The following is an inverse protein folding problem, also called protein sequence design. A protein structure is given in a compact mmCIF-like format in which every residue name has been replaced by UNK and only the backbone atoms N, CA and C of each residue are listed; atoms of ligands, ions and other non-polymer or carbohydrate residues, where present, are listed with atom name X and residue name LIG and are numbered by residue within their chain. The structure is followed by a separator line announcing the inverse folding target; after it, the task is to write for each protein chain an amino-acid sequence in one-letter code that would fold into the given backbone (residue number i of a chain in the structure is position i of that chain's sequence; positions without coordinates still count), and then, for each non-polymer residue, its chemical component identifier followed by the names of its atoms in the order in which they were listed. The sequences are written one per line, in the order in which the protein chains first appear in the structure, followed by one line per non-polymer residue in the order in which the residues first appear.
data_IF_390957006037
#
_entry.id   IF_390957006037
#
_cell.length_a   1.000
_cell.length_b   1.000
_cell.length_c   1.000
_cell.angle_alpha   90.00
_cell.angle_beta   90.00
_cell.angle_gamma   90.00
#
_symmetry.space_group_name_H-M   'P 1'
#
loop_
_entity.id
_entity.type
_entity.pdbx_description
1 polymer ?
#
# COMPACT_ATOMS: atom_id res chain seq x y z
N UNK A 1 -11.11 -10.02 6.16
CA UNK A 1 -11.86 -8.83 6.57
C UNK A 1 -13.34 -9.09 6.40
N UNK A 2 -13.69 -9.16 7.42
CA UNK A 2 -15.50 -9.36 7.01
C UNK A 2 -16.29 -8.58 7.86
N UNK A 3 -17.06 -7.80 8.05
CA UNK A 3 -18.22 -6.80 8.56
C UNK A 3 -19.36 -6.90 7.69
N UNK A 4 -20.34 -7.17 8.71
CA UNK A 4 -21.85 -6.72 7.77
C UNK A 4 -22.56 -5.02 8.09
N UNK A 5 -23.14 -4.86 7.56
CA UNK A 5 -23.18 -3.42 7.06
C UNK A 5 -25.06 -3.48 7.02
N UNK A 6 -25.52 -2.71 7.48
CA UNK A 6 -27.08 -1.39 7.17
C UNK A 6 -26.21 -0.81 5.10
N UNK A 7 -27.12 -1.34 4.40
CA UNK A 7 -27.19 -0.54 3.61
C UNK A 7 -28.80 0.25 3.16
N UNK A 8 -28.99 1.40 2.92
CA UNK A 8 -30.35 2.25 2.31
C UNK A 8 -30.53 1.64 0.93
N UNK A 9 -32.01 1.69 0.53
CA UNK A 9 -32.28 1.51 -0.30
C UNK A 9 -31.85 2.86 -1.56
N UNK A 10 -31.09 2.73 -2.68
CA UNK A 10 -30.57 3.97 -2.89
C UNK A 10 -29.16 4.59 -2.66
N UNK A 11 -28.68 4.09 -1.44
CA UNK A 11 -27.31 4.68 -0.91
C UNK A 11 -26.26 4.37 -2.30
N UNK A 12 -25.35 4.74 -2.56
CA UNK A 12 -24.09 4.76 -3.60
C UNK A 12 -23.37 3.80 -2.76
N UNK A 13 -22.43 2.89 -3.29
CA UNK A 13 -21.35 2.31 -2.76
C UNK A 13 -20.37 2.09 -3.79
N UNK A 14 -18.77 2.93 -3.39
CA UNK A 14 -17.93 2.71 -4.16
C UNK A 14 -17.20 1.63 -3.72
N UNK A 15 -16.50 1.23 -4.51
CA UNK A 15 -15.32 0.03 -4.83
C UNK A 15 -14.56 0.03 -5.43
N UNK A 16 -13.23 -0.36 -4.94
CA UNK A 16 -11.84 0.25 -5.51
C UNK A 16 -11.55 -1.16 -4.99
N UNK A 17 -10.68 -2.02 -6.18
CA UNK A 17 -10.16 -3.25 -5.75
C UNK A 17 -9.03 -3.10 -6.16
N UNK A 18 -7.82 -3.84 -4.75
CA UNK A 18 -6.68 -3.30 -5.17
C UNK A 18 -5.96 -4.06 -5.83
N UNK A 19 -4.85 -4.02 -7.36
CA UNK A 19 -4.31 -4.73 -7.57
C UNK A 19 -3.01 -5.49 -6.51
N UNK A 20 -2.34 -6.07 -6.74
CA UNK A 20 -0.68 -6.92 -6.87
C UNK A 20 0.22 -5.77 -7.38
N UNK A 21 1.43 -5.38 -6.47
CA UNK A 21 2.38 -4.41 -7.05
C UNK A 21 3.20 -5.54 -8.15
N UNK A 22 3.76 -4.74 -8.80
CA UNK A 22 4.83 -5.41 -9.81
C UNK A 22 5.93 -5.55 -8.83
N UNK A 23 6.25 -6.69 -9.90
CA UNK A 23 7.41 -7.36 -9.44
C UNK A 23 8.77 -7.28 -10.88
N UNK A 24 9.86 -7.31 -9.79
CA UNK A 24 10.81 -7.21 -10.51
C UNK A 24 11.61 -8.31 -11.24
N UNK A 25 11.50 -8.41 -12.20
CA UNK A 25 11.52 -10.06 -13.06
C UNK A 25 13.29 -10.20 -13.93
N UNK A 26 13.77 -9.35 -13.74
CA UNK A 26 15.41 -9.41 -14.17
C UNK A 26 16.17 -8.96 -12.87
N UNK A 27 16.02 -8.28 -11.82
CA UNK A 27 17.04 -8.09 -10.57
C UNK A 27 16.14 -8.40 -9.20
N UNK A 28 16.30 -7.95 -8.60
CA UNK A 28 15.53 -7.92 -7.07
C UNK A 28 14.46 -6.47 -6.68
N UNK A 29 13.80 -6.27 -5.99
CA UNK A 29 12.81 -5.30 -6.31
C UNK A 29 11.27 -5.66 -6.12
N UNK A 30 10.59 -5.07 -5.70
CA UNK A 30 8.68 -5.08 -6.11
C UNK A 30 7.71 -3.69 -5.46
N UNK A 31 7.24 -3.29 -6.44
CA UNK A 31 6.42 -2.37 -5.27
C UNK A 31 5.47 -2.93 -4.57
N UNK A 32 4.83 -2.24 -3.97
CA UNK A 32 3.54 -2.23 -3.25
C UNK A 32 2.33 -2.62 -3.24
N UNK A 33 1.49 -3.65 -2.94
CA UNK A 33 0.33 -3.72 -3.62
C UNK A 33 -0.88 -2.21 -2.95
N UNK A 34 -1.83 -2.75 -3.80
CA UNK A 34 -3.02 -1.32 -3.43
C UNK A 34 -3.80 -2.16 -2.18
N UNK A 35 -4.44 -1.11 -1.89
CA UNK A 35 -5.46 -1.54 -0.67
C UNK A 35 -6.90 -1.59 -1.29
N UNK A 36 -7.80 -2.51 -1.27
CA UNK A 36 -9.35 -2.05 -1.43
C UNK A 36 -10.55 -2.13 -0.65
N UNK A 37 -11.38 -1.02 -1.11
CA UNK A 37 -11.65 -0.57 -0.60
C UNK A 37 -13.50 -0.41 -0.97
N UNK A 38 -14.04 -0.38 -0.11
CA UNK A 38 -15.67 -0.23 0.11
C UNK A 38 -16.11 0.72 1.03
N UNK A 39 -16.39 1.93 0.46
CA UNK A 39 -16.95 3.36 0.67
C UNK A 39 -17.99 3.70 0.55
N UNK A 40 -19.23 3.96 1.31
CA UNK A 40 -20.43 4.61 1.35
C UNK A 40 -20.20 6.26 0.71
N UNK A 41 -21.36 6.43 -0.24
CA UNK A 41 -21.17 7.95 -0.72
C UNK A 41 -19.49 8.21 -1.29
N UNK A 42 -18.94 9.70 -0.99
CA UNK A 42 -17.58 9.64 -1.52
C UNK A 42 -16.57 9.46 -0.67
N UNK A 43 -16.64 9.75 0.90
CA UNK A 43 -15.91 9.40 1.46
C UNK A 43 -15.74 8.65 2.82
N UNK A 44 -17.12 7.79 3.15
CA UNK A 44 -17.39 7.72 4.26
C UNK A 44 -16.89 5.72 4.43
N UNK A 45 -16.23 5.14 4.71
CA UNK A 45 -15.20 4.56 4.48
C UNK A 45 -16.34 2.98 5.44
N UNK A 46 -16.53 1.89 4.72
CA UNK A 46 -16.95 0.71 5.79
C UNK A 46 -15.96 -0.28 6.24
N UNK A 47 -14.94 -0.38 5.10
CA UNK A 47 -14.07 -1.76 4.83
C UNK A 47 -13.00 -1.29 4.20
N UNK A 48 -12.01 -1.61 4.21
CA UNK A 48 -11.02 -1.15 3.60
C UNK A 48 -9.90 -2.51 4.46
N UNK A 49 -9.52 -3.02 3.26
CA UNK A 49 -8.37 -3.86 3.35
C UNK A 49 -6.84 -3.53 2.38
N UNK A 50 -6.12 -3.03 3.50
CA UNK A 50 -4.43 -2.95 3.33
C UNK A 50 -3.74 -3.60 2.67
N UNK A 51 -2.93 -3.46 1.71
CA UNK A 51 -2.04 -4.04 0.24
C UNK A 51 -0.57 -4.19 0.98
N UNK A 52 0.09 -5.15 0.97
CA UNK A 52 1.12 -5.84 1.07
C UNK A 52 2.48 -4.62 0.83
N UNK A 53 3.46 -4.36 1.52
CA UNK A 53 4.63 -3.92 0.78
C UNK A 53 5.60 -4.32 -0.15
N UNK A 54 6.07 -3.51 -0.49
CA UNK A 54 7.08 -4.23 -2.10
C UNK A 54 8.57 -4.23 -1.14
N UNK A 55 8.96 -5.20 -1.42
CA UNK A 55 10.47 -6.03 -0.83
C UNK A 55 11.68 -5.67 -1.90
N UNK A 56 12.75 -5.58 -0.86
CA UNK A 56 14.21 -5.24 -1.85
C UNK A 56 14.52 -6.82 -1.79
N UNK A 57 15.03 -7.33 -1.23
CA UNK A 57 15.64 -8.57 -0.64
C UNK A 57 15.52 -9.10 -0.29
N UNK A 58 14.35 -9.93 0.39
CA UNK A 58 13.96 -10.42 1.90
C UNK A 58 14.43 -11.56 2.16
N UNK A 59 15.13 -11.74 3.14
CA UNK A 59 15.71 -13.12 2.88
C UNK A 59 15.39 -13.92 4.16
N UNK A 60 13.53 -13.21 4.65
CA UNK A 60 12.84 -14.17 5.67
C UNK A 60 11.73 -13.23 5.63
N UNK A 61 10.30 -13.68 6.02
CA UNK A 61 9.01 -13.06 6.08
C UNK A 61 9.20 -12.00 7.43
N UNK A 62 8.90 -10.58 7.04
CA UNK A 62 8.46 -9.70 7.87
C UNK A 62 7.30 -9.12 8.04
N UNK A 63 6.72 -9.88 9.48
CA UNK A 63 5.13 -9.06 9.48
C UNK A 63 5.17 -7.57 9.19
N UNK A 64 6.00 -6.72 9.10
CA UNK A 64 5.98 -5.27 9.07
C UNK A 64 5.52 -4.66 7.60
N UNK A 65 5.74 -5.44 6.47
CA UNK A 65 5.84 -6.00 5.17
C UNK A 65 4.12 -6.38 4.75
N UNK A 66 3.78 -7.03 5.95
CA UNK A 66 2.12 -7.31 5.42
C UNK A 66 1.21 -6.18 5.46
N UNK A 67 -0.07 -6.75 5.45
CA UNK A 67 -0.45 -5.23 5.07
C UNK A 67 -1.36 -5.63 7.24
N UNK A 68 -1.52 -4.09 7.55
CA UNK A 68 -1.96 -4.32 9.12
C UNK A 68 -3.52 -4.35 9.15
N UNK A 69 -3.97 -5.25 10.48
CA UNK A 69 -5.00 -5.10 10.39
C UNK A 69 -5.41 -4.13 11.01
N UNK A 70 -5.08 -3.33 11.90
CA UNK A 70 -5.60 -1.92 12.58
C UNK A 70 -5.18 -0.78 11.41
N UNK A 71 -5.57 0.39 11.64
CA UNK A 71 -5.78 1.67 11.19
C UNK A 71 -4.84 1.78 10.59
N UNK A 72 -3.42 1.83 11.46
CA UNK A 72 -2.08 2.37 10.45
C UNK A 72 -1.23 1.33 10.35
N UNK A 73 -0.66 1.91 8.69
CA UNK A 73 0.36 1.41 8.03
C UNK A 73 1.31 1.07 9.06
N UNK A 74 2.00 -0.31 8.57
CA UNK A 74 2.95 -0.98 8.99
C UNK A 74 4.26 -0.04 9.00
N UNK A 75 5.14 0.01 9.77
CA UNK A 75 6.64 0.57 9.06
C UNK A 75 7.50 -0.31 8.42
N UNK A 76 7.10 -1.81 7.73
CA UNK A 76 8.10 -2.36 6.69
C UNK A 76 9.24 -3.43 8.04
N UNK A 77 10.10 -3.33 7.49
CA UNK A 77 11.58 -3.86 8.22
C UNK A 77 12.68 -2.98 7.55
N UNK A 78 13.60 -2.64 8.69
CA UNK A 78 14.51 -1.25 8.10
C UNK A 78 14.43 -0.79 7.19
N UNK A 79 13.09 -0.01 7.56
CA UNK A 79 12.10 0.62 7.13
C UNK A 79 12.31 1.94 7.93
N UNK A 80 11.10 2.68 7.38
CA UNK A 80 10.18 4.34 8.32
C UNK A 80 9.27 4.16 8.69
N UNK A 81 8.59 5.05 9.09
CA UNK A 81 7.19 4.86 10.01
C UNK A 81 5.99 5.01 8.95
N UNK A 82 4.72 3.87 9.13
CA UNK A 82 3.91 4.00 8.09
C UNK A 82 3.11 5.12 8.13
N UNK A 83 2.11 5.50 7.65
CA UNK A 83 1.00 6.64 7.71
C UNK A 83 0.27 6.20 8.75
N UNK A 84 -0.52 7.15 9.16
CA UNK A 84 -1.79 7.23 10.07
C UNK A 84 -3.45 8.04 10.06
N UNK A 85 -3.66 7.40 10.60
CA UNK A 85 -5.18 8.44 10.69
C UNK A 85 -6.11 8.63 9.48
N UNK A 86 -5.55 7.60 8.39
CA UNK A 86 -6.28 7.81 6.57
C UNK A 86 -5.25 8.41 5.79
N UNK A 87 -3.54 8.99 6.61
CA UNK A 87 -3.28 9.55 5.70
C UNK A 87 -2.09 8.23 5.15
N UNK A 88 -1.47 8.91 3.56
CA UNK A 88 -0.37 7.73 3.16
C UNK A 88 1.18 7.98 3.46
N UNK A 89 2.05 7.06 3.78
CA UNK A 89 2.98 7.50 4.26
C UNK A 89 3.86 8.13 4.08
N UNK A 90 4.66 9.76 4.78
CA UNK A 90 5.27 10.84 4.86
C UNK A 90 7.10 10.60 4.71
N UNK A 91 7.11 9.57 5.38
CA UNK A 91 8.26 9.85 6.01
C UNK A 91 8.84 8.58 5.19
N UNK A 92 10.42 9.20 4.95
CA UNK A 92 11.83 8.69 4.60
C UNK A 92 12.98 9.63 5.03
N UNK A 93 14.35 9.41 4.54
CA UNK A 93 15.22 9.97 4.42
C UNK A 93 15.77 10.53 3.66
N UNK A 94 17.18 11.01 3.40
CA UNK A 94 17.84 11.59 1.95
C UNK A 94 18.57 10.53 0.90
N UNK A 95 18.83 8.85 1.63
CA UNK A 95 19.07 7.75 1.04
C UNK A 95 17.51 7.61 0.40
N UNK A 96 18.52 6.41 -1.25
CA UNK A 96 18.04 6.05 -2.03
C UNK A 96 16.63 4.71 -1.52
N UNK A 97 14.82 4.93 -1.87
CA UNK A 97 13.66 4.48 -1.20
C UNK A 97 12.63 4.34 -2.14
N UNK A 98 11.75 3.15 -1.71
CA UNK A 98 10.72 3.17 -2.80
C UNK A 98 9.56 4.58 -2.43
N UNK A 99 8.68 4.32 -3.11
CA UNK A 99 7.50 5.46 -2.86
C UNK A 99 6.68 5.25 -1.67
N UNK A 100 6.26 5.95 -0.75
CA UNK A 100 5.12 5.65 0.35
C UNK A 100 3.86 4.63 -0.33
N UNK A 101 3.29 4.33 0.30
CA UNK A 101 2.05 3.69 -0.02
C UNK A 101 0.59 5.00 0.09
N UNK A 102 -0.33 5.09 -0.82
CA UNK A 102 -1.46 6.05 -0.56
C UNK A 102 -2.25 5.49 0.68
N UNK A 103 -3.05 6.30 1.44
CA UNK A 103 -4.22 6.03 2.67
C UNK A 103 -5.33 6.52 1.80
N UNK A 104 -6.62 6.97 2.61
CA UNK A 104 -7.71 6.86 2.23
C UNK A 104 -7.48 8.32 2.07
N UNK A 105 -7.13 9.50 2.84
CA UNK A 105 -7.34 10.90 3.14
C UNK A 105 -5.88 11.29 1.79
N UNK A 106 -4.44 10.95 1.82
CA UNK A 106 -4.04 11.45 1.12
C UNK A 106 -2.49 10.52 0.77
N UNK A 107 -1.98 10.91 -0.64
CA UNK A 107 -1.03 10.12 -1.45
C UNK A 107 0.20 9.60 -0.59
N UNK A 108 1.02 8.58 -0.75
CA UNK A 108 2.00 8.52 0.10
C UNK A 108 3.35 9.41 -0.90
N UNK A 109 4.30 9.72 -0.11
CA UNK A 109 5.44 10.09 -0.45
C UNK A 109 6.09 9.41 -1.52
N UNK A 110 6.87 10.69 -2.58
CA UNK A 110 7.26 10.36 -3.70
C UNK A 110 9.10 10.84 -3.16
N UNK A 111 10.03 9.94 -3.88
CA UNK A 111 11.22 10.57 -4.43
C UNK A 111 11.19 11.79 -5.50
N UNK A 112 12.46 12.27 -5.14
CA UNK A 112 13.11 13.40 -6.00
C UNK A 112 12.83 13.28 -7.59
N UNK A 113 13.04 11.78 -8.22
CA UNK A 113 12.48 11.47 -9.38
C UNK A 113 11.25 11.56 -9.65
N UNK A 114 10.28 11.60 -8.79
CA UNK A 114 9.07 12.08 -9.06
C UNK A 114 8.73 12.92 -8.32
N UNK A 115 9.34 13.83 -8.14
CA UNK A 115 8.54 15.62 -7.72
C UNK A 115 9.06 15.89 -6.23
N UNK A 116 9.54 14.92 -5.50
CA UNK A 116 9.39 14.42 -4.32
C UNK A 116 10.07 15.43 -3.54
N UNK A 117 10.60 15.35 -2.13
CA UNK A 117 11.25 16.29 -1.60
C UNK A 117 12.62 15.83 -0.80
N UNK A 118 12.50 14.11 -0.25
CA UNK A 118 13.33 13.87 0.00
C UNK A 118 13.98 12.66 -0.44
N UNK A 119 14.75 12.20 -0.57
CA UNK A 119 15.97 10.69 -1.53
C UNK A 119 14.97 10.92 -2.88
N UNK A 120 16.51 9.45 -3.26
CA UNK A 120 15.50 9.06 -4.60
C UNK A 120 14.69 8.14 -4.50
N UNK A 121 13.75 8.54 -5.74
CA UNK A 121 12.92 6.74 -5.36
C UNK A 121 12.23 7.05 -6.08
N UNK A 122 11.04 5.10 -5.94
CA UNK A 122 9.89 5.49 -6.41
C UNK A 122 8.54 6.76 -6.01
N UNK A 123 7.72 6.43 -6.71
CA UNK A 123 6.71 7.60 -6.96
C UNK A 123 5.62 7.06 -5.34
N UNK A 124 5.02 8.03 -5.05
CA UNK A 124 4.34 7.47 -3.73
C UNK A 124 2.79 7.14 -4.17
N UNK A 125 2.25 6.25 -3.87
CA UNK A 125 0.93 5.59 -4.82
C UNK A 125 -0.36 6.94 -4.01
N UNK A 126 -0.77 6.94 -5.10
CA UNK A 126 -1.93 8.07 -4.35
C UNK A 126 -3.09 7.46 -3.70
N UNK A 127 -3.99 8.07 -2.93
CA UNK A 127 -4.41 7.27 -1.76
C UNK A 127 -5.84 7.50 -2.68
N UNK A 128 -6.96 6.84 -1.74
CA UNK A 128 -8.28 6.59 -2.07
C UNK A 128 -8.73 8.16 -2.47
N UNK A 129 -8.77 9.14 -2.19
CA UNK A 129 -9.82 9.85 -2.53
C UNK A 129 -8.53 10.92 -3.67
N UNK A 130 -7.87 10.55 -4.05
CA UNK A 130 -6.89 11.12 -5.28
C UNK A 130 -7.02 9.90 -6.01
N UNK A 131 -7.69 9.02 -6.69
CA UNK A 131 -7.90 8.12 -7.20
C UNK A 131 -7.29 6.94 -7.37
N UNK A 132 -6.74 6.51 -6.25
CA UNK A 132 -5.43 5.18 -5.89
C UNK A 132 -5.31 4.80 -6.85
N UNK A 133 -4.39 5.35 -8.05
CA UNK A 133 -3.31 5.28 -8.97
C UNK A 133 -2.27 4.65 -7.99
N UNK A 134 -1.56 3.59 -8.16
CA UNK A 134 -0.22 3.23 -8.05
C UNK A 134 0.69 4.11 -8.11
N UNK A 135 1.98 3.95 -7.84
CA UNK A 135 3.20 4.57 -7.80
C UNK A 135 3.87 3.99 -9.00
N UNK A 136 4.56 5.27 -9.64
CA UNK A 136 5.48 4.13 -10.70
C UNK A 136 7.10 4.08 -9.96
N UNK A 137 7.81 3.32 -10.74
CA UNK A 137 9.06 3.08 -10.69
C UNK A 137 9.99 4.36 -11.49
N UNK A 138 11.22 4.25 -11.21
CA UNK A 138 12.28 4.93 -11.67
C UNK A 138 12.49 4.25 -13.25
N UNK A 139 13.14 2.71 -13.10
CA UNK A 139 12.82 1.96 -13.89
C UNK A 139 12.66 1.08 -13.58
N UNK A 140 12.56 -0.46 -14.56
CA UNK A 140 12.20 -1.57 -15.25
C UNK A 140 10.59 -2.17 -14.66
N UNK A 141 9.54 -1.03 -14.79
CA UNK A 141 8.41 -1.32 -14.54
C UNK A 141 7.66 -1.80 -13.24
N UNK A 142 8.74 -1.76 -12.24
CA UNK A 142 8.19 -2.08 -11.12
C UNK A 142 7.14 -1.17 -10.48
N UNK A 143 5.65 -0.83 -10.63
CA UNK A 143 4.70 0.08 -10.42
C UNK A 143 4.39 -0.67 -9.15
N UNK A 144 3.91 0.44 -7.92
CA UNK A 144 2.82 0.33 -7.15
C UNK A 144 1.42 -0.51 -7.92
N UNK A 145 0.43 -0.84 -7.32
CA UNK A 145 -0.33 -1.88 -7.43
C UNK A 145 -1.54 -0.33 -7.19
N UNK A 146 -2.60 -0.58 -8.26
CA UNK A 146 -4.06 0.31 -7.96
C UNK A 146 -4.69 0.04 -6.84
N UNK A 147 -5.38 1.01 -5.94
CA UNK A 147 -5.34 1.11 -4.61
C UNK A 147 -4.25 1.24 -3.77
N UNK A 148 -3.24 2.66 -4.55
CA UNK A 148 -2.39 3.25 -3.56
C UNK A 148 -0.93 2.69 -3.33
N UNK A 149 -0.89 1.49 -4.10
CA UNK A 149 0.53 0.58 -3.41
C UNK A 149 1.78 2.03 -4.20
N UNK A 150 2.66 2.01 -3.86
CA UNK A 150 3.88 2.69 -3.81
C UNK A 150 4.48 2.11 -4.89
N UNK A 151 5.22 2.61 -5.72
CA UNK A 151 6.30 2.34 -6.43
C UNK A 151 7.79 2.16 -5.95
N UNK A 152 8.49 0.86 -6.43
CA UNK A 152 10.01 0.90 -6.24
C UNK A 152 10.75 1.85 -6.97
N UNK A 153 11.78 1.95 -5.90
CA UNK A 153 12.83 2.58 -6.65
C UNK A 153 13.36 2.26 -8.31
N UNK A 154 13.81 0.71 -8.28
CA UNK A 154 13.67 0.04 -9.68
C UNK A 154 15.19 -0.01 -10.12
N UNK A 155 16.15 0.33 -9.69
CA UNK A 155 17.32 1.05 -10.69
C UNK A 155 18.19 -0.46 -10.87
N UNK A 156 18.61 0.26 -12.05
CA UNK A 156 19.25 -0.99 -13.38
C UNK A 156 20.70 -1.35 -13.41
N UNK A 157 21.67 -0.79 -12.14
CA UNK A 157 23.10 -1.36 -11.81
C UNK A 157 23.10 -2.20 -11.19
N UNK A 158 22.37 -3.70 -11.14
CA UNK A 158 22.41 -4.59 -10.41
C UNK A 158 22.02 -5.09 -8.97
N UNK A 159 21.83 -3.97 -8.43
CA UNK A 159 21.39 -3.40 -6.86
C UNK A 159 20.05 -3.97 -6.40
N UNK A 160 18.97 -3.26 -7.31
CA UNK A 160 17.41 -3.33 -6.93
C UNK A 160 17.37 -1.76 -6.81
N UNK A 161 16.27 -1.61 -5.48
CA UNK A 161 15.87 -0.38 -5.19
C UNK A 161 14.56 -0.11 -4.22
N UNK A 162 14.87 0.38 -3.24
CA UNK A 162 14.03 -0.02 -1.73
C UNK A 162 12.37 0.07 -2.68
N UNK A 163 11.88 -0.84 -2.25
CA UNK A 163 10.33 -1.58 -2.14
C UNK A 163 9.15 -0.48 -2.23
N UNK A 164 8.29 -0.71 -2.60
CA UNK A 164 6.96 0.59 -2.32
C UNK A 164 5.88 0.02 -1.48
N UNK A 165 5.92 0.69 -0.53
CA UNK A 165 4.77 0.47 0.69
C UNK A 165 3.20 0.24 0.11
N UNK A 166 2.48 -0.58 0.94
CA UNK A 166 1.13 -0.75 0.66
C UNK A 166 0.16 -0.22 0.45
N UNK A 167 -0.72 0.20 -0.25
CA UNK A 167 -1.61 1.14 -0.06
C UNK A 167 -2.73 0.35 0.86
N UNK A 168 -3.97 1.51 1.48
CA UNK A 168 -4.77 0.99 2.35
C UNK A 168 -5.50 2.16 2.71
N UNK A 169 -6.27 1.99 4.38
CA UNK A 169 -7.22 2.92 4.76
C UNK A 169 -5.64 4.04 5.53
N UNK A 170 -5.03 3.67 6.00
CA UNK A 170 -3.76 4.18 6.17
C UNK A 170 -2.24 3.88 5.20
N UNK A 171 -1.43 4.64 4.66
CA UNK A 171 -0.56 4.32 3.52
C UNK A 171 0.69 3.04 4.36
N UNK A 172 1.08 2.05 3.62
CA UNK A 172 2.19 1.65 4.77
C UNK A 172 3.67 2.16 4.15
N UNK A 173 4.65 2.19 5.12
CA UNK A 173 6.22 2.39 4.29
C UNK A 173 6.74 2.53 3.63
N UNK A 174 7.78 3.69 3.08
CA UNK A 174 8.20 3.68 1.79
C UNK A 174 9.62 2.35 2.25
N UNK A 175 9.93 1.42 1.41
CA UNK A 175 10.99 0.42 1.64
C UNK A 175 12.41 1.38 1.27
N UNK A 176 13.16 1.08 2.37
CA UNK A 176 14.72 1.58 2.63
C UNK A 176 15.18 0.63 1.35
N UNK A 177 16.73 1.39 0.39
CA UNK A 177 17.40 0.78 -0.01
C UNK A 177 18.26 0.19 0.73
N UNK A 178 18.23 -1.35 0.74
CA UNK A 178 19.07 -1.72 2.33
C UNK A 178 18.65 -3.48 1.59
N UNK A 179 19.72 -4.27 1.97
CA UNK A 179 19.54 -5.63 1.81
C UNK A 179 18.53 -6.12 2.94
N UNK A 180 17.94 -6.96 2.46
CA UNK A 180 16.58 -7.86 3.72
C UNK A 180 15.93 -6.36 4.56
N UNK A 181 14.90 -5.62 3.53
CA UNK A 181 14.00 -4.63 4.20
C UNK A 181 13.21 -4.92 3.19
N UNK A 182 11.85 -4.04 3.51
CA UNK A 182 10.71 -4.03 2.94
C UNK A 182 9.98 -2.62 3.23
N UNK A 183 9.34 -2.02 2.25
CA UNK A 183 8.35 -1.28 2.44
C UNK A 183 7.31 -1.47 3.60
N UNK A 184 6.33 -1.04 4.31
CA UNK A 184 5.43 -1.47 5.16
C UNK A 184 4.01 -1.56 4.45
N UNK A 185 3.15 -2.86 5.10
CA UNK A 185 2.10 -3.01 4.50
C UNK A 185 0.87 -1.46 4.88
N UNK A 186 -0.28 -1.65 4.19
CA UNK A 186 -1.26 -0.75 4.08
C UNK A 186 -1.88 -0.95 5.53
N UNK A 187 -2.58 -0.14 6.36
CA UNK A 187 -3.94 0.10 7.05
C UNK A 187 -5.09 -0.25 6.68
N UNK A 188 -5.42 -1.11 7.55
CA UNK A 188 -7.17 -1.93 7.19
C UNK A 188 -7.59 -0.91 8.45
N UNK A 189 -9.46 -0.39 7.81
CA UNK A 189 -10.64 -0.33 8.78
C UNK A 189 -11.62 -1.42 8.21
N UNK A 190 -12.64 -0.99 9.23
CA UNK A 190 -14.04 -2.08 9.34
C UNK A 190 -14.44 -1.43 10.50
N UNK A 191 -15.93 -0.79 9.99
CA UNK A 191 -17.02 -0.11 10.59
C UNK A 191 -17.98 -0.94 10.84
N UNK A 192 -18.04 -2.35 10.27
CA UNK A 192 -19.29 -3.40 10.21
C UNK A 192 -19.46 -4.22 11.78
N UNK A 193 -20.67 -4.26 11.44
CA UNK A 193 -20.82 -5.23 13.24
C UNK A 193 -20.58 -6.66 12.29
N UNK A 194 -20.13 -7.98 13.11
CA UNK A 194 -19.65 -9.30 13.37
C UNK A 194 -18.78 -9.24 12.61
N UNK A 195 -17.46 -8.20 12.94
CA UNK A 195 -16.32 -8.42 12.21
C UNK A 195 -15.35 -9.44 12.29
N UNK A 196 -14.93 -10.25 11.44
CA UNK A 196 -13.44 -10.93 11.17
C UNK A 196 -12.77 -10.37 10.92
N UNK A 197 -11.50 -10.00 11.14
CA UNK A 197 -10.39 -9.21 10.81
C UNK A 197 -9.11 -10.01 11.00
N UNK A 198 -9.67 -11.34 10.95
CA UNK A 198 -8.75 -12.12 10.58
C UNK A 198 -7.57 -12.33 9.17
N UNK A 199 -6.12 -12.21 9.92
CA UNK A 199 -5.19 -11.51 8.49
C UNK A 199 -5.55 -12.60 7.55
N UNK A 200 -4.73 -12.96 6.74
CA UNK A 200 -3.90 -13.57 5.73
C UNK A 200 -4.48 -14.31 5.23
N UNK A 201 -5.76 -14.03 5.06
CA UNK A 201 -6.95 -15.40 4.46
C UNK A 201 -6.36 -15.68 2.72
N UNK A 202 -5.97 -14.82 2.28
CA UNK A 202 -5.29 -14.46 0.89
C UNK A 202 -4.12 -13.87 1.14
N UNK A 203 -3.11 -14.78 0.96
CA UNK A 203 -1.28 -14.11 0.97
C UNK A 203 -0.65 -13.65 -0.32
N UNK A 204 -1.62 -14.07 -1.07
CA UNK A 204 -1.35 -13.53 -2.57
C UNK A 204 -2.29 -12.96 -3.66
N UNK A 205 -1.88 -12.21 -4.45
CA UNK A 205 -2.55 -11.93 -6.02
C UNK A 205 -3.75 -10.49 -5.43
N UNK A 206 -4.57 -10.22 -5.87
CA UNK A 206 -5.15 -9.04 -6.47
C UNK A 206 -6.35 -9.10 -5.16
N UNK A 207 -6.85 -7.99 -4.80
CA UNK A 207 -7.68 -7.59 -3.79
C UNK A 207 -8.97 -8.32 -4.62
N UNK A 208 -10.15 -8.69 -3.71
CA UNK A 208 -11.65 -8.98 -3.56
C UNK A 208 -12.38 -8.30 -2.93
N UNK A 209 -13.97 -8.14 -3.56
CA UNK A 209 -14.62 -7.58 -2.61
C UNK A 209 -16.01 -8.65 -2.96
N UNK A 210 -16.37 -8.88 -1.64
CA UNK A 210 -17.32 -10.48 -1.72
C UNK A 210 -18.70 -9.54 -1.27
N UNK A 211 -20.00 -9.40 -1.16
CA UNK A 211 -21.26 -8.55 -1.09
C UNK A 211 -22.02 -9.86 -1.09
N UNK A 212 -23.04 -10.04 0.46
CA UNK A 212 -23.94 -10.93 0.32
C UNK A 212 -24.72 -10.68 0.86
N UNK A 213 -26.36 -10.21 0.60
CA UNK A 213 -27.44 -9.94 1.36
C UNK A 213 -27.52 -11.51 2.38
N UNK A 214 -27.82 -10.76 3.33
CA UNK A 214 -27.88 -11.74 4.37
C UNK A 214 -29.67 -11.51 5.24
#
# INVERSE_FOLDING_TARGET
MIGTFRLNKGEVIQILVGQEGGINKIYIGSGGGGGTFVVRGADSPLIIAGGGGGTECVLSRHKGCDASTNTTGNPGYRSWSGGSNGHGAQTADDNDSGGGGGGFYSSGRSGKDFNGTKGNGGEGGKGFLQGGVGGRSVDLNVVGGFGGGGGAYGRDRGGGGGGGGGGGYSGGSSGAFRYNSCGGGGGSYNDGNNQDNACCYRTAGHGQVTITLL
#
